data_IF_319301888941
#
_entry.id   IF_319301888941
#
_cell.length_a   1.000
_cell.length_b   1.000
_cell.length_c   1.000
_cell.angle_alpha   90.00
_cell.angle_beta   90.00
_cell.angle_gamma   90.00
#
_symmetry.space_group_name_H-M   'P 1'
#
loop_
_entity.id
_entity.type
_entity.pdbx_description
1 polymer ?
#
# COMPACT_ATOMS: atom_id res chain seq x y z
N UNK A 1 8.56 -38.46 -7.10
CA UNK A 1 7.33 -37.26 -7.02
C UNK A 1 7.70 -36.00 -6.78
N UNK A 2 8.52 -34.94 -8.23
CA UNK A 2 8.37 -33.71 -8.13
C UNK A 2 7.62 -33.13 -7.61
N UNK A 3 7.45 -32.20 -6.15
CA UNK A 3 6.75 -31.92 -6.01
C UNK A 3 7.08 -30.34 -6.75
N UNK A 4 6.66 -29.80 -7.89
CA UNK A 4 6.95 -28.36 -8.67
C UNK A 4 6.02 -27.25 -7.21
N UNK A 5 6.98 -26.96 -6.04
CA UNK A 5 6.43 -25.89 -5.37
C UNK A 5 5.97 -24.99 -5.91
N UNK A 6 4.66 -24.04 -6.59
CA UNK A 6 4.15 -23.41 -7.19
C UNK A 6 4.08 -22.17 -6.86
N UNK A 7 5.19 -21.31 -6.83
CA UNK A 7 5.20 -19.68 -6.48
C UNK A 7 3.94 -19.26 -6.90
N UNK A 8 2.72 -18.87 -6.51
CA UNK A 8 2.00 -17.79 -6.71
C UNK A 8 2.49 -16.26 -5.90
N UNK A 9 2.87 -15.70 -7.22
CA UNK A 9 3.33 -13.81 -6.88
C UNK A 9 2.26 -13.25 -6.81
N UNK A 10 1.24 -13.76 -7.14
CA UNK A 10 -0.15 -12.47 -7.14
C UNK A 10 -1.71 -13.19 -6.71
N UNK A 11 -2.43 -12.49 -6.59
CA UNK A 11 -3.78 -13.41 -5.84
C UNK A 11 -4.89 -13.90 -7.22
N UNK A 12 -4.71 -13.36 -8.37
CA UNK A 12 -4.84 -14.00 -9.21
C UNK A 12 -4.55 -15.26 -9.76
N UNK A 13 -3.59 -15.16 -9.69
CA UNK A 13 -2.70 -17.05 -10.21
C UNK A 13 -3.56 -17.67 -9.10
N UNK A 14 -3.56 -17.35 -7.88
CA UNK A 14 -4.02 -18.41 -6.97
C UNK A 14 -5.63 -18.51 -7.07
N UNK A 15 -6.39 -17.17 -7.53
CA UNK A 15 -7.71 -17.32 -7.94
C UNK A 15 -7.97 -18.50 -9.22
N UNK A 16 -7.27 -18.26 -10.00
CA UNK A 16 -7.67 -18.88 -11.55
C UNK A 16 -7.14 -20.53 -11.32
N UNK A 17 -6.26 -20.54 -9.98
CA UNK A 17 -5.79 -22.60 -9.61
C UNK A 17 -6.93 -22.70 -8.98
N UNK A 18 -7.63 -22.27 -8.76
CA UNK A 18 -9.19 -22.43 -7.32
C UNK A 18 -8.39 -23.07 -6.11
N UNK A 19 -7.30 -22.88 -5.67
CA UNK A 19 -6.15 -23.06 -4.45
C UNK A 19 -6.20 -21.84 -3.52
N UNK A 20 -7.22 -21.08 -3.58
CA UNK A 20 -7.39 -20.11 -2.64
C UNK A 20 -8.05 -20.53 -1.53
N UNK A 21 -7.14 -20.51 -0.58
CA UNK A 21 -7.96 -21.12 0.78
C UNK A 21 -8.87 -19.77 1.49
N UNK A 22 -10.18 -20.07 1.65
CA UNK A 22 -11.34 -19.67 2.25
C UNK A 22 -11.41 -18.70 2.77
N UNK A 23 -10.69 -20.01 3.97
CA UNK A 23 -10.06 -19.16 5.37
C UNK A 23 -8.88 -18.22 5.88
N UNK A 24 -8.35 -17.71 4.71
CA UNK A 24 -7.17 -16.47 4.82
C UNK A 24 -8.24 -15.06 4.54
N UNK A 25 -8.87 -15.72 3.66
CA UNK A 25 -9.62 -14.24 3.30
C UNK A 25 -10.78 -14.10 4.63
N UNK A 26 -11.56 -14.78 4.89
CA UNK A 26 -11.73 -14.15 6.02
C UNK A 26 -11.02 -14.07 7.60
N UNK A 27 -10.00 -14.77 7.17
CA UNK A 27 -8.99 -14.18 8.59
C UNK A 27 -8.84 -12.49 8.01
N UNK A 28 -8.23 -12.15 6.78
CA UNK A 28 -8.04 -11.29 6.49
C UNK A 28 -8.60 -10.07 7.02
N UNK A 29 -10.35 -10.53 6.73
CA UNK A 29 -11.55 -9.25 7.01
C UNK A 29 -11.61 -9.18 8.00
N UNK A 30 -11.64 -10.25 8.96
CA UNK A 30 -11.67 -10.24 10.23
C UNK A 30 -10.42 -9.16 11.09
N UNK A 31 -9.64 -9.49 10.49
CA UNK A 31 -8.35 -8.85 11.18
C UNK A 31 -8.38 -7.53 10.67
N UNK A 32 -9.22 -6.86 9.38
CA UNK A 32 -9.38 -5.65 8.73
C UNK A 32 -10.41 -4.99 9.83
N UNK A 33 -11.55 -5.63 9.71
CA UNK A 33 -12.75 -5.33 11.05
C UNK A 33 -12.32 -5.29 12.29
N UNK A 34 -11.08 -5.97 12.60
CA UNK A 34 -10.77 -5.49 13.81
C UNK A 34 -9.83 -4.26 14.57
N UNK A 35 -9.37 -3.77 13.48
CA UNK A 35 -8.73 -2.60 12.92
C UNK A 35 -9.37 -1.64 12.94
N UNK A 36 -10.64 -1.75 12.81
CA UNK A 36 -11.43 -0.81 12.58
C UNK A 36 -12.58 -1.04 13.38
N UNK A 37 -12.44 -0.93 14.48
CA UNK A 37 -13.28 -1.01 15.52
C UNK A 37 -14.41 0.69 15.79
N UNK A 38 -15.55 0.69 16.06
CA UNK A 38 -15.67 1.89 15.75
C UNK A 38 -14.91 2.91 17.16
N UNK A 39 -14.36 2.31 18.18
CA UNK A 39 -14.01 3.37 19.14
C UNK A 39 -12.78 3.84 18.38
N UNK A 40 -11.78 3.54 17.51
CA UNK A 40 -10.56 3.85 17.07
C UNK A 40 -10.72 5.23 15.98
N UNK A 41 -11.71 5.31 15.23
CA UNK A 41 -12.31 6.16 14.22
C UNK A 41 -11.83 7.16 14.09
N UNK A 42 -11.47 7.79 15.51
CA UNK A 42 -10.84 9.12 16.01
C UNK A 42 -9.63 9.35 15.75
N UNK A 43 -8.66 8.50 15.48
CA UNK A 43 -7.53 8.38 15.26
C UNK A 43 -6.70 7.47 14.64
N UNK A 44 -5.92 7.94 12.93
CA UNK A 44 -5.87 7.22 12.56
C UNK A 44 -4.55 5.79 12.77
N UNK A 45 -4.98 4.58 12.55
CA UNK A 45 -4.28 3.24 13.09
C UNK A 45 -3.18 3.37 11.91
N UNK A 46 -2.34 3.25 12.09
CA UNK A 46 -0.98 2.65 11.53
C UNK A 46 -0.69 1.20 12.03
N UNK A 47 -0.72 -0.24 10.57
CA UNK A 47 -0.44 -1.35 11.49
C UNK A 47 0.74 -1.50 10.49
N UNK A 48 1.45 -2.14 11.44
CA UNK A 48 2.63 -3.11 10.70
C UNK A 48 2.46 -4.43 10.40
N UNK A 49 2.94 -5.17 9.61
CA UNK A 49 2.54 -6.47 9.73
C UNK A 49 3.59 -7.13 8.95
N UNK A 50 4.33 -7.89 9.58
CA UNK A 50 5.72 -8.66 9.66
C UNK A 50 5.63 -9.85 9.53
N UNK A 51 6.70 -10.52 8.27
CA UNK A 51 6.53 -12.22 7.89
C UNK A 51 7.91 -12.11 7.46
N UNK A 52 8.00 -13.42 7.77
CA UNK A 52 9.46 -14.15 7.00
C UNK A 52 9.35 -13.97 5.63
N UNK A 53 9.94 -13.96 4.78
CA UNK A 53 10.31 -13.94 3.49
C UNK A 53 10.02 -15.00 2.74
N UNK A 54 8.74 -15.01 1.91
CA UNK A 54 8.23 -16.32 1.48
C UNK A 54 7.11 -16.65 1.83
N UNK A 55 6.39 -16.40 3.26
CA UNK A 55 5.51 -16.28 3.93
C UNK A 55 4.13 -15.64 3.41
N UNK A 56 3.51 -15.08 2.14
CA UNK A 56 2.87 -14.82 1.19
C UNK A 56 2.71 -13.34 1.86
N UNK A 57 3.47 -12.22 2.19
CA UNK A 57 3.13 -10.75 2.37
C UNK A 57 2.37 -10.02 1.50
N UNK A 58 2.92 -10.12 0.10
CA UNK A 58 2.51 -9.54 -0.55
C UNK A 58 1.21 -9.91 -1.12
N UNK A 59 0.94 -11.34 -1.35
CA UNK A 59 -0.31 -11.93 -0.99
C UNK A 59 -1.61 -11.16 -0.06
N UNK A 60 -1.02 -10.87 0.77
CA UNK A 60 -2.43 -10.60 1.51
C UNK A 60 -2.47 -9.04 1.69
N UNK A 61 -1.24 -8.37 1.56
CA UNK A 61 -1.41 -6.82 0.73
C UNK A 61 -2.24 -6.52 -0.40
N UNK A 62 -2.21 -7.87 -1.28
CA UNK A 62 -2.56 -7.82 -2.90
C UNK A 62 -4.30 -8.38 -2.17
N UNK A 63 -4.54 -9.38 -1.57
CA UNK A 63 -5.87 -9.93 -1.07
C UNK A 63 -6.50 -8.34 -0.32
N UNK A 64 -5.94 -8.12 0.44
CA UNK A 64 -6.41 -6.60 1.35
C UNK A 64 -6.95 -5.73 0.37
N UNK A 65 -6.28 -5.07 -0.40
CA UNK A 65 -6.55 -3.58 -1.45
C UNK A 65 -8.02 -4.32 -2.13
N UNK A 66 -7.44 -5.67 -2.70
CA UNK A 66 -8.91 -6.54 -3.64
C UNK A 66 -10.25 -6.12 -3.22
N UNK A 67 -9.99 -6.67 -2.01
CA UNK A 67 -11.49 -7.09 -0.74
C UNK A 67 -11.59 -5.59 -0.09
N UNK A 68 -10.43 -4.53 -0.04
CA UNK A 68 -11.84 -3.18 0.29
C UNK A 68 -11.93 -2.31 -0.56
N UNK A 69 -11.21 -2.66 -1.88
CA UNK A 69 -12.15 -2.27 -3.21
C UNK A 69 -13.17 -2.84 -3.64
N UNK A 70 -13.69 -4.04 -3.00
CA UNK A 70 -15.12 -4.67 -3.27
C UNK A 70 -14.61 -5.46 -4.61
N UNK A 71 -14.03 -5.94 -5.26
CA UNK A 71 -13.98 -6.39 -6.40
C UNK A 71 -14.13 -7.57 -6.58
N UNK A 72 -15.12 -8.22 -7.79
CA UNK A 72 -16.66 -8.86 -7.64
C UNK A 72 -16.00 -10.49 -7.96
N UNK A 73 -15.06 -10.31 -8.13
CA UNK A 73 -14.22 -11.91 -8.41
C UNK A 73 -13.96 -12.73 -7.20
N UNK A 74 -13.03 -11.43 -6.27
CA UNK A 74 -13.27 -12.11 -4.53
C UNK A 74 -14.31 -11.96 -3.93
N UNK A 75 -15.17 -11.21 -3.89
CA UNK A 75 -16.17 -10.50 -2.99
C UNK A 75 -16.98 -12.26 -3.00
N UNK A 76 -17.35 -12.32 -4.40
CA UNK A 76 -18.10 -13.77 -4.77
C UNK A 76 -17.88 -14.70 -4.28
N UNK A 77 -16.35 -14.72 -3.41
CA UNK A 77 -16.17 -15.95 -2.90
C UNK A 77 -16.31 -15.74 -1.67
N UNK A 78 -16.49 -14.62 -0.65
CA UNK A 78 -16.82 -14.15 0.34
C UNK A 78 -18.05 -14.57 0.61
N UNK A 79 -18.14 -16.13 1.81
CA UNK A 79 -19.71 -16.28 1.87
C UNK A 79 -20.76 -15.31 2.67
N UNK A 80 -20.04 -14.23 3.47
CA UNK A 80 -20.27 -13.41 4.21
C UNK A 80 -20.24 -12.20 3.92
N UNK A 81 -21.42 -11.42 2.91
CA UNK A 81 -21.42 -10.46 2.51
C UNK A 81 -21.61 -9.18 3.67
N UNK A 82 -22.07 -9.38 4.58
CA UNK A 82 -22.21 -8.49 6.02
C UNK A 82 -21.18 -8.15 6.50
N UNK A 83 -20.28 -8.72 6.54
CA UNK A 83 -18.49 -8.45 6.81
C UNK A 83 -18.55 -7.27 6.01
N UNK A 84 -18.18 -6.96 4.38
CA UNK A 84 -18.06 -6.33 3.33
C UNK A 84 -18.66 -5.06 3.57
N UNK A 85 -20.27 -5.17 4.08
CA UNK A 85 -20.85 -3.65 4.65
C UNK A 85 -20.64 -3.06 5.73
N UNK A 86 -19.32 -3.38 6.45
CA UNK A 86 -19.05 -3.28 7.80
C UNK A 86 -17.78 -2.30 7.48
N UNK A 87 -17.03 -3.29 6.12
CA UNK A 87 -15.45 -2.32 6.14
C UNK A 87 -15.77 -0.42 5.70
N UNK A 88 -14.94 0.32 6.26
CA UNK A 88 -15.21 1.50 6.41
C UNK A 88 -15.01 2.46 5.37
N UNK A 89 -13.94 1.90 4.66
CA UNK A 89 -13.67 2.61 3.41
C UNK A 89 -13.71 1.36 2.02
N UNK A 90 -13.59 2.46 0.50
CA UNK A 90 -14.23 1.32 -0.55
C UNK A 90 -13.03 1.48 -1.48
N UNK A 91 -11.74 2.46 -0.93
CA UNK A 91 -10.53 2.87 -1.80
C UNK A 91 -9.65 3.06 -1.24
N UNK A 92 -8.29 2.09 -2.24
CA UNK A 92 -7.07 2.23 -2.00
C UNK A 92 -6.29 3.23 -2.31
N UNK A 93 -4.85 3.84 -1.72
CA UNK A 93 -3.74 3.71 -2.81
C UNK A 93 -2.88 2.75 -2.08
N UNK A 94 -2.28 1.71 -3.14
CA UNK A 94 -1.57 0.89 -2.86
C UNK A 94 0.21 1.19 -3.85
N UNK A 95 0.96 1.28 -2.65
CA UNK A 95 2.52 1.45 -2.50
C UNK A 95 3.41 0.18 -2.57
N UNK A 96 3.90 0.16 -3.61
CA UNK A 96 4.63 -1.21 -3.46
C UNK A 96 5.91 -0.55 -4.36
N UNK A 97 7.12 -1.12 -3.32
CA UNK A 97 8.55 -0.50 -3.19
C UNK A 97 9.43 -2.05 -3.95
N UNK A 98 8.72 -2.93 -4.02
CA UNK A 98 9.17 -4.45 -5.15
C UNK A 98 10.47 -4.28 -5.55
N UNK A 99 10.59 -3.46 -6.77
CA UNK A 99 11.25 -3.38 -7.68
C UNK A 99 12.13 -1.85 -7.52
N UNK A 100 12.00 -0.85 -6.24
CA UNK A 100 12.85 0.30 -5.78
C UNK A 100 14.38 -0.07 -5.80
N UNK A 101 14.83 0.79 -6.86
CA UNK A 101 16.29 0.67 -6.80
C UNK A 101 16.83 2.53 -7.02
N UNK A 102 17.83 2.48 -6.03
CA UNK A 102 18.72 3.69 -6.32
C UNK A 102 20.32 3.23 -6.19
N UNK A 103 21.04 4.14 -6.69
CA UNK A 103 22.32 4.17 -6.44
C UNK A 103 22.57 6.01 -5.80
N UNK A 104 22.65 6.84 -6.05
CA UNK A 104 22.22 8.50 -5.14
C UNK A 104 21.17 8.74 -5.20
N UNK A 105 21.23 9.86 -4.18
CA UNK A 105 20.15 10.93 -3.42
C UNK A 105 19.58 11.02 -4.14
N UNK A 106 19.59 11.11 -5.46
CA UNK A 106 18.76 11.90 -7.36
C UNK A 106 18.02 11.09 -7.35
N UNK A 107 18.76 10.03 -7.69
CA UNK A 107 17.94 8.80 -8.13
C UNK A 107 16.75 7.91 -7.19
N UNK A 108 17.11 7.97 -6.14
CA UNK A 108 16.26 7.59 -4.76
C UNK A 108 15.37 8.70 -4.92
N UNK A 109 15.26 10.02 -4.94
CA UNK A 109 14.44 10.64 -5.07
C UNK A 109 13.47 10.73 -6.43
N UNK A 110 14.20 10.11 -7.67
CA UNK A 110 13.77 9.85 -8.69
C UNK A 110 12.12 8.38 -9.21
N UNK A 111 13.50 7.67 -8.37
CA UNK A 111 12.16 6.73 -7.60
C UNK A 111 11.23 6.18 -6.79
N UNK A 112 11.34 7.23 -5.98
CA UNK A 112 10.10 7.68 -5.38
C UNK A 112 8.80 8.32 -6.00
N UNK A 113 9.71 9.01 -6.90
CA UNK A 113 8.57 10.03 -7.82
C UNK A 113 8.24 8.91 -8.89
N UNK A 114 8.93 7.77 -9.60
CA UNK A 114 8.05 7.16 -10.14
C UNK A 114 7.02 6.34 -9.68
N UNK A 115 7.08 5.92 -8.22
CA UNK A 115 6.56 5.33 -7.82
C UNK A 115 5.12 5.78 -7.54
N UNK A 116 5.13 7.27 -7.44
CA UNK A 116 4.13 7.80 -7.21
C UNK A 116 3.22 8.06 -8.65
N UNK A 117 4.04 8.15 -9.91
CA UNK A 117 3.78 8.55 -11.16
C UNK A 117 2.88 7.14 -11.32
N UNK A 118 3.18 6.03 -11.05
CA UNK A 118 2.30 4.76 -11.35
C UNK A 118 0.77 5.01 -10.91
N UNK A 119 0.63 5.47 -9.41
CA UNK A 119 -0.14 5.96 -8.72
C UNK A 119 -1.25 6.80 -9.18
N UNK A 120 -0.32 8.01 -9.85
CA UNK A 120 -1.36 9.08 -10.52
C UNK A 120 -2.02 8.05 -11.97
N UNK A 121 -1.62 7.84 -12.44
CA UNK A 121 -2.05 7.18 -13.72
C UNK A 121 -2.73 5.88 -13.37
N UNK A 122 -3.21 4.91 -12.54
CA UNK A 122 -3.61 4.21 -11.89
C UNK A 122 -5.01 4.67 -11.53
N UNK A 123 -5.32 5.82 -10.75
CA UNK A 123 -6.17 6.60 -10.67
C UNK A 123 -6.44 7.69 -11.50
N UNK A 124 -6.04 7.72 -12.19
CA UNK A 124 -6.41 8.46 -13.69
C UNK A 124 -6.73 9.94 -13.15
N UNK A 125 -5.73 10.09 -12.26
CA UNK A 125 -5.28 11.64 -12.03
C UNK A 125 -4.20 12.35 -12.60
N UNK A 126 -4.75 13.31 -13.66
CA UNK A 126 -3.92 14.30 -14.40
C UNK A 126 -2.73 14.88 -13.64
N UNK A 127 -1.72 14.97 -13.38
CA UNK A 127 -0.48 15.89 -12.91
C UNK A 127 0.77 15.98 -13.60
N UNK A 128 0.94 17.16 -13.55
CA UNK A 128 2.63 17.58 -14.25
C UNK A 128 3.52 16.87 -13.25
N UNK A 129 4.28 16.57 -13.88
CA UNK A 129 5.53 15.88 -12.82
C UNK A 129 6.73 17.10 -13.31
N UNK A 130 6.94 18.26 -12.19
CA UNK A 130 8.13 18.86 -12.17
C UNK A 130 9.11 18.23 -11.10
N UNK A 131 10.80 18.07 -12.62
CA UNK A 131 11.78 17.79 -11.44
C UNK A 131 12.32 18.53 -10.32
N UNK A 132 11.83 19.57 -10.13
CA UNK A 132 12.00 20.32 -8.95
C UNK A 132 11.10 19.85 -7.69
N UNK A 133 10.08 19.29 -7.78
CA UNK A 133 8.83 18.91 -6.54
C UNK A 133 9.47 17.74 -5.87
N UNK A 134 9.45 17.53 -4.69
CA UNK A 134 9.72 16.35 -3.68
C UNK A 134 8.65 15.40 -3.53
N UNK A 135 9.10 14.29 -3.43
CA UNK A 135 7.96 12.94 -3.48
C UNK A 135 6.59 13.46 -2.26
N UNK A 136 7.30 13.81 -1.06
CA UNK A 136 6.01 14.35 0.02
C UNK A 136 5.14 15.90 -0.71
N UNK A 137 5.69 16.19 -1.68
CA UNK A 137 4.39 17.13 -2.45
C UNK A 137 3.57 16.32 -3.15
N UNK A 138 3.91 15.71 -3.77
CA UNK A 138 3.64 14.42 -4.70
C UNK A 138 2.67 13.69 -4.27
N UNK A 139 2.86 13.07 -2.86
CA UNK A 139 2.09 11.91 -2.14
C UNK A 139 0.84 12.67 -1.48
N UNK A 140 1.34 14.05 -1.17
CA UNK A 140 0.29 15.08 -0.56
C UNK A 140 -0.40 15.38 -1.95
N UNK A 141 -0.57 15.50 -2.89
CA UNK A 141 -1.49 15.92 -3.62
C UNK A 141 -2.16 14.66 -4.18
N UNK A 142 -1.73 13.64 -4.78
CA UNK A 142 -2.02 12.56 -4.89
C UNK A 142 -3.32 12.35 -3.64
N UNK A 143 -3.16 12.28 -2.48
CA UNK A 143 -3.88 11.88 -1.34
C UNK A 143 -5.29 13.01 -1.28
N UNK A 144 -5.39 14.42 -1.42
CA UNK A 144 -6.18 15.11 -1.59
C UNK A 144 -6.74 15.05 -3.21
N UNK A 145 -6.34 14.65 -3.89
CA UNK A 145 -7.05 14.39 -5.26
C UNK A 145 -7.93 13.39 -5.52
N UNK A 146 -7.06 12.51 -4.56
CA UNK A 146 -8.32 11.13 -4.13
C UNK A 146 -9.53 11.91 -2.92
N UNK A 147 -9.14 12.39 -1.87
CA UNK A 147 -10.22 12.63 -0.95
C UNK A 147 -11.49 13.46 -1.61
N UNK A 148 -10.54 14.74 -2.79
CA UNK A 148 -11.44 15.58 -3.45
C UNK A 148 -12.51 15.02 -4.02
N UNK A 149 -11.96 13.78 -5.07
CA UNK A 149 -12.95 13.22 -5.98
C UNK A 149 -13.71 11.95 -5.04
N UNK A 150 -13.54 11.76 -4.51
CA UNK A 150 -14.21 10.23 -3.57
C UNK A 150 -15.14 10.76 -2.23
N UNK A 151 -14.56 11.62 -1.68
CA UNK A 151 -15.21 12.28 -0.35
C UNK A 151 -14.96 11.33 0.64
N UNK A 152 -14.44 10.12 0.87
CA UNK A 152 -14.80 9.20 1.31
C UNK A 152 -12.90 8.69 2.06
N UNK A 153 -12.77 8.20 3.44
CA UNK A 153 -11.75 7.29 3.45
C UNK A 153 -11.12 6.92 2.87
N UNK A 154 -9.75 6.49 3.19
CA UNK A 154 -9.06 5.49 1.91
C UNK A 154 -8.06 4.78 3.02
N UNK A 155 -8.25 3.48 2.61
CA UNK A 155 -6.60 2.70 3.43
C UNK A 155 -5.25 3.51 2.36
N UNK A 156 -4.58 3.24 3.44
CA UNK A 156 -3.21 2.91 2.15
C UNK A 156 -2.34 1.84 2.90
N UNK A 157 -2.03 1.34 1.77
CA UNK A 157 -1.31 0.12 1.94
C UNK A 157 0.13 0.27 1.21
N UNK A 158 1.35 -0.11 2.09
CA UNK A 158 2.48 -0.09 1.54
C UNK A 158 3.24 -1.63 1.65
N UNK A 159 3.59 -2.05 1.08
CA UNK A 159 4.35 -3.73 0.65
C UNK A 159 5.28 -2.93 0.14
N UNK A 160 6.41 -4.12 0.72
CA UNK A 160 7.90 -4.06 1.02
C UNK A 160 8.46 -2.69 1.34
N UNK A 161 7.77 -1.60 2.16
CA UNK A 161 8.08 -0.65 3.11
C UNK A 161 9.89 -0.41 2.93
N UNK A 162 10.27 -1.68 3.78
CA UNK A 162 11.73 -1.59 3.89
C UNK A 162 12.26 -1.95 2.94
N UNK A 163 11.94 -1.83 1.65
CA UNK A 163 13.15 -1.75 0.21
C UNK A 163 13.67 -0.45 -0.01
N UNK A 164 13.10 0.71 0.27
CA UNK A 164 13.77 2.04 0.03
C UNK A 164 15.07 2.09 1.60
N UNK A 165 14.55 1.89 2.74
CA UNK A 165 15.41 2.01 4.04
C UNK A 165 16.92 1.28 3.20
N UNK A 166 16.57 -0.10 2.73
CA UNK A 166 17.61 -0.76 2.84
C UNK A 166 18.34 -0.61 1.69
N UNK A 167 18.28 -0.20 0.75
CA UNK A 167 18.66 0.87 -0.24
C UNK A 167 19.27 1.99 -0.65
N UNK A 168 18.73 2.78 0.45
CA UNK A 168 19.37 3.93 0.73
C UNK A 168 20.91 3.15 2.15
N UNK A 169 20.40 2.44 2.81
CA UNK A 169 21.89 1.55 3.75
C UNK A 169 22.83 1.69 3.03
N UNK A 170 22.43 0.77 1.95
CA UNK A 170 23.66 -0.09 0.59
C UNK A 170 24.74 1.01 0.24
N UNK A 171 23.77 2.67 0.50
CA UNK A 171 24.72 3.85 -0.37
C UNK A 171 26.45 3.80 0.57
N UNK A 172 27.21 4.08 -0.07
CA UNK A 172 28.83 4.07 0.18
C UNK A 172 29.07 5.42 1.43
N UNK A 173 28.07 6.33 0.73
CA UNK A 173 28.51 7.41 1.62
C UNK A 173 27.20 7.41 2.70
N UNK A 174 27.34 7.59 3.79
CA UNK A 174 26.47 7.97 5.19
C UNK A 174 25.96 8.94 4.79
N UNK A 175 26.55 10.53 4.85
CA UNK A 175 25.90 11.59 4.19
C UNK A 175 24.53 11.20 3.21
N UNK A 176 24.74 10.67 2.58
CA UNK A 176 23.50 10.29 1.11
C UNK A 176 22.81 9.57 1.66
N UNK A 177 23.40 8.55 2.59
CA UNK A 177 22.44 7.46 2.76
C UNK A 177 21.40 7.63 3.95
N UNK A 178 21.93 9.08 4.62
CA UNK A 178 20.64 9.87 5.67
C UNK A 178 19.82 10.78 4.56
N UNK A 179 20.29 11.34 3.55
CA UNK A 179 19.44 12.23 3.06
C UNK A 179 18.33 11.43 2.27
N UNK A 180 18.94 10.28 1.84
CA UNK A 180 17.84 9.70 0.84
C UNK A 180 17.22 8.41 2.15
N UNK A 181 17.14 8.24 2.98
CA UNK A 181 16.31 7.87 4.40
C UNK A 181 15.45 9.24 4.59
N UNK A 182 15.81 10.40 5.11
CA UNK A 182 15.01 11.42 4.95
C UNK A 182 14.49 12.02 4.00
N UNK A 183 14.26 11.60 2.74
CA UNK A 183 13.44 12.08 1.78
C UNK A 183 12.69 10.65 1.60
N UNK A 184 12.54 10.02 2.11
CA UNK A 184 11.40 8.44 1.95
C UNK A 184 10.44 8.77 3.25
N UNK A 185 11.36 9.25 4.49
CA UNK A 185 10.58 9.66 5.95
C UNK A 185 9.67 10.76 5.77
N UNK A 186 10.29 11.78 4.79
CA UNK A 186 9.07 13.01 4.43
C UNK A 186 7.70 12.56 3.77
N UNK A 187 8.61 11.73 2.80
CA UNK A 187 7.00 10.97 1.81
C UNK A 187 5.89 10.58 3.05
N UNK A 188 6.69 9.64 3.87
CA UNK A 188 5.42 8.92 4.29
C UNK A 188 5.03 9.85 5.39
N UNK A 189 5.51 10.76 6.19
CA UNK A 189 5.40 11.50 7.33
C UNK A 189 4.03 12.15 6.39
N UNK A 190 3.54 12.52 5.13
CA UNK A 190 2.10 12.83 4.67
C UNK A 190 1.33 12.13 5.38
N UNK A 191 1.04 10.59 5.66
CA UNK A 191 0.65 9.68 5.99
C UNK A 191 -0.38 10.18 7.33
N UNK A 192 0.11 10.61 8.54
CA UNK A 192 0.60 10.81 10.00
C UNK A 192 -0.15 12.06 10.19
N UNK A 193 -0.12 13.13 9.43
CA UNK A 193 -0.72 14.65 9.34
C UNK A 193 -1.84 14.66 8.33
N UNK A 194 -2.45 13.97 7.40
CA UNK A 194 -3.24 14.17 6.60
C UNK A 194 -4.09 13.47 7.28
N UNK A 195 -3.67 11.93 7.54
CA UNK A 195 -5.45 11.17 8.05
C UNK A 195 -5.76 11.83 9.70
N UNK A 196 -4.68 12.59 10.12
CA UNK A 196 -5.47 13.05 11.21
C UNK A 196 -6.23 14.70 11.27
N UNK A 197 -6.36 15.25 10.49
CA UNK A 197 -7.53 16.17 9.41
C UNK A 197 -8.39 16.51 9.20
N UNK A 198 -8.41 15.03 8.40
CA UNK A 198 -9.96 14.61 7.54
C UNK A 198 -11.33 14.56 8.71
N UNK A 199 -11.34 14.70 9.74
CA UNK A 199 -12.07 14.64 10.85
C UNK A 199 -12.45 16.30 11.25
N UNK A 200 -11.87 17.17 10.97
CA UNK A 200 -12.40 18.43 11.60
C UNK A 200 -13.28 19.36 9.97
#
# INVERSE_FOLDING_TARGET
MNSNSLVYTNLQDLIVSEQINRDKSLKVMSFILKLESPQTFATPSIYMMTRPRGFGLSLLTNATDRIIRREKDIVGKIEDEGLLKELPCRHTVCLDFKNFKAKTPKDFKRGLIDVLQELFWFHHIESHFDTYMTPKVYFTRLLESLYKRHQESMAIIIDNYDKPLMVAAMMADKEKATEANCTYLDMLNVIRHKIGRAHV
#
